data_IF_593382308661
#
_entry.id   IF_593382308661
#
_cell.length_a   1.000
_cell.length_b   1.000
_cell.length_c   1.000
_cell.angle_alpha   90.00
_cell.angle_beta   90.00
_cell.angle_gamma   90.00
#
_symmetry.space_group_name_H-M   'P 1'
#
loop_
_entity.id
_entity.type
_entity.pdbx_description
1 polymer ?
#
# COMPACT_ATOMS: atom_id res chain seq x y z
N UNK A 1 -1.94 -16.43 19.37
CA UNK A 1 -2.24 -15.45 20.74
C UNK A 1 -4.10 -15.94 20.96
N UNK A 2 -3.83 -15.94 22.02
CA UNK A 2 -4.84 -16.30 23.05
C UNK A 2 -5.55 -14.53 23.87
N UNK A 3 -6.91 -14.72 23.27
CA UNK A 3 -7.25 -13.85 24.77
C UNK A 3 -7.95 -14.05 25.91
N UNK A 4 -7.85 -13.47 26.82
CA UNK A 4 -8.15 -13.66 28.33
C UNK A 4 -9.46 -13.22 28.06
N UNK A 5 -10.90 -13.94 27.73
CA UNK A 5 -12.20 -13.15 27.79
C UNK A 5 -13.11 -13.67 29.31
N UNK A 6 -14.25 -13.19 29.04
CA UNK A 6 -15.50 -13.51 29.73
C UNK A 6 -16.58 -13.61 29.06
N UNK A 7 -17.68 -14.42 29.81
CA UNK A 7 -19.03 -14.48 29.23
C UNK A 7 -20.01 -13.97 30.16
N UNK A 8 -20.93 -13.12 29.59
CA UNK A 8 -21.59 -12.47 30.05
C UNK A 8 -23.35 -12.87 29.89
N UNK A 9 -24.08 -13.54 30.56
CA UNK A 9 -25.58 -13.83 30.07
C UNK A 9 -26.39 -12.69 30.32
N UNK A 10 -27.32 -12.44 29.72
CA UNK A 10 -28.08 -10.80 30.10
C UNK A 10 -29.41 -11.15 29.85
N UNK A 11 -30.39 -10.80 29.87
CA UNK A 11 -32.27 -10.66 29.02
C UNK A 11 -31.89 -12.21 27.69
N UNK A 12 -31.06 -13.28 28.07
CA UNK A 12 -31.09 -14.52 27.10
C UNK A 12 -30.39 -13.99 26.19
N UNK A 13 -29.31 -12.97 26.16
CA UNK A 13 -28.22 -12.67 25.04
C UNK A 13 -27.05 -13.29 25.88
N UNK A 14 -25.94 -13.82 25.04
CA UNK A 14 -24.91 -14.13 25.48
C UNK A 14 -23.53 -13.01 24.79
N UNK A 15 -22.75 -12.43 25.94
CA UNK A 15 -21.72 -11.64 25.53
C UNK A 15 -20.23 -12.13 25.36
N UNK A 16 -19.42 -12.13 24.67
CA UNK A 16 -18.02 -11.95 25.15
C UNK A 16 -17.23 -11.12 25.00
N UNK A 17 -16.57 -11.34 26.12
CA UNK A 17 -16.32 -9.63 27.02
C UNK A 17 -14.59 -10.07 26.68
N UNK A 18 -13.71 -9.34 26.15
CA UNK A 18 -12.24 -9.47 25.73
C UNK A 18 -11.59 -8.05 25.64
N UNK A 19 -10.60 -8.18 26.11
CA UNK A 19 -9.22 -7.22 25.50
C UNK A 19 -8.40 -7.23 24.93
N UNK A 20 -7.86 -6.28 23.89
CA UNK A 20 -6.62 -6.36 22.88
C UNK A 20 -6.06 -5.23 23.47
N UNK A 21 -4.39 -5.31 23.82
CA UNK A 21 -3.69 -4.53 23.94
C UNK A 21 -3.86 -3.15 23.02
N UNK A 22 -3.35 -3.22 21.49
CA UNK A 22 -3.39 -1.96 20.80
C UNK A 22 -4.99 -1.36 20.60
N UNK A 23 -6.35 -2.38 20.73
CA UNK A 23 -7.61 -2.24 20.35
C UNK A 23 -8.28 -1.57 22.16
N UNK A 24 -8.39 -2.22 23.19
CA UNK A 24 -8.65 -1.91 24.31
C UNK A 24 -9.84 -3.04 24.26
N UNK A 25 -10.78 -2.55 24.90
CA UNK A 25 -12.11 -3.72 25.54
C UNK A 25 -13.07 -3.91 24.20
N UNK A 26 -13.83 -4.77 23.69
CA UNK A 26 -14.88 -5.39 23.33
C UNK A 26 -15.86 -6.45 23.84
N UNK A 27 -16.62 -5.82 23.39
CA UNK A 27 -18.09 -7.09 23.51
C UNK A 27 -18.77 -7.88 21.72
N UNK A 28 -18.20 -9.31 21.95
CA UNK A 28 -19.03 -9.68 20.79
C UNK A 28 -20.21 -10.56 21.41
N UNK A 29 -21.25 -10.24 20.37
CA UNK A 29 -22.44 -10.95 20.84
C UNK A 29 -22.25 -12.46 20.14
N UNK A 30 -22.33 -13.42 21.66
CA UNK A 30 -22.60 -15.15 21.07
C UNK A 30 -24.10 -15.21 20.90
N UNK A 31 -24.11 -15.49 19.39
CA UNK A 31 -25.51 -16.33 18.58
C UNK A 31 -26.07 -17.78 19.35
N UNK A 32 -24.77 -18.61 19.31
CA UNK A 32 -25.11 -19.74 19.77
C UNK A 32 -23.91 -20.55 20.68
N UNK A 33 -24.22 -21.29 21.34
CA UNK A 33 -23.23 -21.78 22.32
C UNK A 33 -21.58 -22.06 21.27
N UNK A 34 -20.98 -21.81 21.82
CA UNK A 34 -19.31 -21.77 21.22
C UNK A 34 -18.45 -22.63 22.23
N UNK A 35 -17.31 -22.85 21.45
CA UNK A 35 -16.40 -23.87 22.40
C UNK A 35 -15.27 -22.62 22.56
N UNK A 36 -14.87 -22.92 23.60
CA UNK A 36 -13.26 -22.07 23.80
C UNK A 36 -12.48 -21.83 22.91
N UNK A 37 -12.40 -22.60 21.81
CA UNK A 37 -11.70 -22.44 20.41
C UNK A 37 -12.21 -21.78 19.42
N UNK A 38 -13.21 -22.09 19.68
CA UNK A 38 -14.33 -21.18 18.20
C UNK A 38 -14.51 -19.50 19.00
N UNK A 39 -14.73 -19.51 20.00
CA UNK A 39 -14.48 -17.91 20.88
C UNK A 39 -13.29 -17.26 20.45
N UNK A 40 -12.16 -18.21 20.72
CA UNK A 40 -10.96 -17.80 20.61
C UNK A 40 -10.89 -17.06 19.10
N UNK A 41 -10.63 -18.19 17.96
CA UNK A 41 -11.43 -17.28 16.43
C UNK A 41 -12.17 -16.43 16.19
N UNK A 42 -13.07 -16.47 17.21
CA UNK A 42 -13.69 -14.95 16.92
C UNK A 42 -13.71 -13.93 16.95
N UNK A 43 -12.66 -13.63 18.41
CA UNK A 43 -12.18 -13.04 19.32
C UNK A 43 -11.01 -12.30 17.91
N UNK A 44 -10.34 -13.25 17.60
CA UNK A 44 -8.98 -13.48 16.85
C UNK A 44 -9.41 -12.37 15.42
N UNK A 45 -10.12 -12.89 14.92
CA UNK A 45 -10.75 -12.21 13.96
C UNK A 45 -11.77 -10.65 13.93
N UNK A 46 -12.32 -10.51 15.31
CA UNK A 46 -13.30 -9.37 15.37
C UNK A 46 -11.89 -8.55 15.79
N UNK A 47 -11.12 -8.88 16.65
CA UNK A 47 -9.39 -7.68 16.81
C UNK A 47 -9.13 -7.35 15.58
N UNK A 48 -8.92 -8.09 14.83
CA UNK A 48 -8.28 -8.28 13.24
C UNK A 48 -8.80 -7.14 12.41
N UNK A 49 -10.19 -7.45 12.76
CA UNK A 49 -11.28 -6.54 11.77
C UNK A 49 -11.28 -4.82 12.17
N UNK A 50 -11.18 -4.74 13.52
CA UNK A 50 -11.16 -3.48 14.35
C UNK A 50 -9.53 -2.96 13.86
N UNK A 51 -8.51 -3.79 13.57
CA UNK A 51 -7.23 -2.53 13.65
C UNK A 51 -7.08 -2.32 11.70
N UNK A 52 -7.61 -3.68 11.27
CA UNK A 52 -7.84 -2.98 9.72
C UNK A 52 -8.86 -2.21 9.37
N UNK A 53 -9.96 -1.59 9.80
CA UNK A 53 -10.57 -0.56 10.04
C UNK A 53 -9.92 0.82 10.57
N UNK A 54 -9.29 0.65 11.65
CA UNK A 54 -8.26 1.59 12.68
C UNK A 54 -7.65 1.98 11.44
N UNK A 55 -6.56 1.32 10.57
CA UNK A 55 -5.47 1.69 9.63
C UNK A 55 -6.04 2.15 8.55
N UNK A 56 -7.09 1.58 8.41
CA UNK A 56 -7.81 2.42 7.22
C UNK A 56 -8.39 3.96 7.24
N UNK A 57 -9.01 4.20 8.13
CA UNK A 57 -9.61 5.65 8.38
C UNK A 57 -8.28 6.45 8.81
N UNK A 58 -7.61 5.99 9.58
CA UNK A 58 -6.23 6.72 9.48
C UNK A 58 -5.16 7.05 8.35
N UNK A 59 -5.82 6.14 7.01
CA UNK A 59 -5.04 6.38 5.78
C UNK A 59 -6.32 7.88 5.32
N UNK A 60 -7.38 7.71 5.57
CA UNK A 60 -8.53 8.43 5.15
C UNK A 60 -8.30 9.99 5.90
N UNK A 61 -7.39 10.03 6.72
CA UNK A 61 -6.66 11.75 7.61
C UNK A 61 -6.45 12.76 6.19
N UNK A 62 -6.88 13.63 6.05
CA UNK A 62 -6.52 14.97 5.12
C UNK A 62 -5.13 15.05 5.32
N UNK A 63 -4.30 15.32 6.38
CA UNK A 63 -3.03 15.31 6.31
C UNK A 63 -2.27 13.95 6.63
N UNK A 64 -2.65 12.78 5.78
CA UNK A 64 -1.98 11.61 5.97
C UNK A 64 -0.65 11.63 4.99
N UNK A 65 -0.70 11.90 4.26
CA UNK A 65 0.91 12.23 3.15
C UNK A 65 1.58 13.42 3.57
N UNK A 66 0.87 14.33 4.54
CA UNK A 66 2.13 15.17 5.21
C UNK A 66 3.15 15.00 6.17
N UNK A 67 4.02 15.32 6.15
CA UNK A 67 5.62 15.68 7.46
C UNK A 67 5.95 13.81 7.67
N UNK A 68 5.80 12.76 6.83
CA UNK A 68 6.10 11.91 7.23
C UNK A 68 7.10 11.42 5.99
N UNK A 69 7.85 9.99 6.68
CA UNK A 69 8.62 8.91 6.31
C UNK A 69 7.94 7.90 5.98
N UNK A 70 8.01 7.02 4.63
CA UNK A 70 7.87 5.67 4.91
C UNK A 70 8.85 4.84 4.41
N UNK A 71 9.13 3.50 5.14
CA UNK A 71 9.83 2.66 4.83
C UNK A 71 9.04 1.38 4.55
N UNK A 72 9.50 1.28 3.33
CA UNK A 72 9.14 -0.16 2.27
C UNK A 72 9.43 -1.13 2.48
N UNK A 73 9.52 -2.29 3.22
CA UNK A 73 9.93 -3.53 3.30
C UNK A 73 9.56 -4.41 2.60
N UNK A 74 10.72 -5.44 2.12
CA UNK A 74 10.52 -6.67 1.11
C UNK A 74 11.50 -7.51 2.13
N UNK A 75 10.82 -9.31 2.04
CA UNK A 75 11.91 -9.82 2.60
C UNK A 75 12.74 -9.27 3.84
N UNK A 76 12.18 -8.59 4.51
CA UNK A 76 12.81 -8.37 6.35
C UNK A 76 13.61 -7.20 5.77
N UNK A 77 14.27 -6.64 4.88
CA UNK A 77 14.72 -5.45 4.02
C UNK A 77 14.07 -4.15 3.77
N UNK A 78 14.43 -2.83 4.34
CA UNK A 78 14.12 -1.60 3.31
C UNK A 78 14.80 -1.54 2.36
N UNK A 79 13.56 -1.94 1.16
CA UNK A 79 14.25 -1.38 -0.26
C UNK A 79 14.52 -0.21 -0.90
N UNK A 80 13.32 0.63 -0.15
CA UNK A 80 13.00 2.01 -0.23
C UNK A 80 12.58 2.66 0.95
N UNK A 81 12.91 4.02 0.36
CA UNK A 81 12.53 4.82 1.89
C UNK A 81 11.96 6.54 0.77
N UNK A 82 10.28 6.55 1.11
CA UNK A 82 9.71 7.50 0.84
C UNK A 82 9.69 8.55 1.81
N UNK A 83 9.79 10.14 0.96
CA UNK A 83 9.38 11.34 2.35
C UNK A 83 8.32 11.89 1.95
N UNK A 84 7.31 13.08 2.10
CA UNK A 84 6.92 14.00 1.95
C UNK A 84 7.93 14.67 1.58
N UNK A 85 7.35 15.47 0.37
CA UNK A 85 7.78 16.95 -0.22
C UNK A 85 8.11 17.90 0.86
N UNK A 86 7.35 18.18 1.29
CA UNK A 86 7.14 19.21 2.68
C UNK A 86 8.69 19.04 3.56
N UNK A 87 9.42 17.98 3.82
CA UNK A 87 10.27 17.54 4.52
C UNK A 87 11.76 17.90 4.04
N UNK A 88 12.81 18.30 4.97
CA UNK A 88 14.13 18.39 4.77
C UNK A 88 14.81 17.43 3.81
N UNK A 89 14.44 15.81 4.62
CA UNK A 89 15.32 15.07 4.14
C UNK A 89 15.06 14.53 2.11
N UNK A 90 13.96 15.04 1.83
CA UNK A 90 13.40 15.57 0.39
C UNK A 90 14.04 15.84 -0.23
N UNK A 91 14.77 17.06 -0.28
CA UNK A 91 15.48 18.01 -0.89
C UNK A 91 16.73 17.23 -1.56
N UNK A 92 17.23 16.03 -0.69
CA UNK A 92 18.38 15.42 -1.12
C UNK A 92 17.76 14.75 -2.47
N UNK A 93 16.74 14.32 -2.85
CA UNK A 93 16.49 13.35 -4.05
C UNK A 93 15.48 14.27 -4.64
N UNK A 94 14.75 15.38 -4.15
CA UNK A 94 14.57 16.43 -5.02
C UNK A 94 15.71 17.09 -6.21
N UNK A 95 16.76 17.41 -5.23
CA UNK A 95 17.93 18.21 -6.32
C UNK A 95 18.32 17.26 -6.89
N UNK A 96 18.50 16.20 -6.77
CA UNK A 96 19.16 15.26 -7.86
C UNK A 96 18.16 15.10 -8.77
N UNK A 97 16.94 14.81 -8.79
CA UNK A 97 15.94 15.06 -9.87
C UNK A 97 16.03 16.27 -10.81
N UNK A 98 15.94 17.21 -9.99
CA UNK A 98 16.34 18.46 -10.89
C UNK A 98 17.62 18.51 -11.52
N UNK A 99 18.35 18.16 -11.32
CA UNK A 99 20.01 17.59 -11.50
C UNK A 99 20.05 17.39 -12.54
N UNK A 100 18.80 15.92 -12.96
CA UNK A 100 19.42 15.36 -14.25
C UNK A 100 18.30 15.54 -15.05
N UNK A 101 16.48 16.09 -14.94
CA UNK A 101 15.77 16.63 -15.78
C UNK A 101 15.58 18.03 -15.55
N UNK A 102 15.90 18.80 -16.23
CA UNK A 102 15.85 20.58 -16.28
C UNK A 102 14.36 20.69 -16.21
N UNK A 103 13.25 20.36 -16.56
CA UNK A 103 11.63 20.78 -16.62
C UNK A 103 11.42 20.46 -15.05
N UNK A 104 12.20 20.22 -14.12
CA UNK A 104 11.76 20.35 -12.81
C UNK A 104 12.43 21.28 -12.21
N UNK A 105 11.75 21.88 -11.12
CA UNK A 105 12.00 23.17 -10.13
C UNK A 105 11.92 22.10 -8.48
N UNK A 106 12.87 22.77 -8.17
CA UNK A 106 12.41 22.98 -6.46
C UNK A 106 11.22 23.02 -5.90
N UNK A 107 11.04 24.64 -6.07
CA UNK A 107 9.53 25.26 -5.93
C UNK A 107 8.35 24.13 -6.51
N UNK A 108 8.53 24.23 -7.56
CA UNK A 108 7.62 23.05 -8.23
C UNK A 108 7.38 21.65 -7.59
N UNK A 109 8.16 21.03 -7.36
CA UNK A 109 7.88 19.44 -6.74
C UNK A 109 7.76 19.62 -5.57
N UNK A 110 7.61 20.43 -4.57
CA UNK A 110 7.72 20.64 -3.29
C UNK A 110 6.11 21.70 -3.14
N UNK A 111 5.47 22.12 -4.30
CA UNK A 111 4.25 23.35 -4.14
C UNK A 111 3.28 22.40 -3.62
N UNK A 112 2.89 21.12 -3.77
CA UNK A 112 2.24 20.34 -2.87
C UNK A 112 2.63 19.40 -1.47
N UNK A 113 2.90 19.94 -0.50
CA UNK A 113 3.22 18.91 0.66
C UNK A 113 2.68 17.40 0.59
N UNK A 114 1.73 17.31 0.15
CA UNK A 114 1.35 16.24 -0.15
C UNK A 114 2.24 14.83 -1.10
N UNK A 115 2.90 15.60 -1.76
CA UNK A 115 4.05 14.88 -2.57
C UNK A 115 4.64 14.21 -2.26
N UNK A 116 4.96 12.91 -2.56
CA UNK A 116 5.92 12.28 -2.28
C UNK A 116 7.31 11.82 -3.12
N UNK A 117 8.37 11.38 -2.32
CA UNK A 117 9.32 11.25 -3.37
C UNK A 117 10.54 10.44 -2.70
N UNK A 118 11.27 9.23 -3.65
CA UNK A 118 11.98 8.49 -2.34
C UNK A 118 12.86 7.85 -3.92
N UNK A 119 14.00 7.24 -3.49
CA UNK A 119 15.03 6.71 -4.34
C UNK A 119 14.98 5.01 -3.70
N UNK A 120 15.37 4.56 -4.92
CA UNK A 120 15.21 3.15 -4.98
C UNK A 120 16.03 2.18 -6.23
N UNK A 121 16.55 1.35 -6.07
CA UNK A 121 18.03 0.48 -6.70
C UNK A 121 17.10 -0.64 -7.38
N UNK A 122 18.06 -1.78 -7.94
CA UNK A 122 17.69 -2.60 -8.90
C UNK A 122 17.07 -4.09 -8.12
N UNK A 123 16.59 -3.52 -6.66
CA UNK A 123 15.82 -4.46 -5.39
C UNK A 123 15.21 -5.47 -6.17
N UNK A 124 14.27 -5.21 -7.24
CA UNK A 124 13.50 -6.17 -8.36
C UNK A 124 13.34 -5.86 -9.89
N UNK A 125 13.02 -6.40 -11.03
CA UNK A 125 12.47 -5.77 -12.13
C UNK A 125 11.34 -4.79 -12.25
N UNK A 126 10.57 -4.05 -13.19
CA UNK A 126 12.00 -3.72 -13.90
C UNK A 126 13.04 -2.72 -13.80
N UNK A 127 13.61 -2.16 -12.36
CA UNK A 127 14.07 -1.38 -12.03
C UNK A 127 15.77 -1.42 -11.98
N UNK A 128 15.83 -0.31 -12.77
CA UNK A 128 17.38 -0.09 -12.60
C UNK A 128 18.18 0.38 -11.71
N UNK A 129 19.38 0.34 -11.78
CA UNK A 129 20.17 0.86 -10.10
C UNK A 129 19.92 2.65 -10.23
N UNK A 130 19.98 3.22 -9.30
CA UNK A 130 19.79 5.08 -9.49
C UNK A 130 18.70 5.52 -9.83
N UNK A 131 17.89 5.67 -9.74
CA UNK A 131 16.37 5.74 -9.46
C UNK A 131 15.45 6.49 -8.50
N UNK A 132 14.75 7.31 -9.58
CA UNK A 132 13.86 8.46 -8.09
C UNK A 132 12.52 8.14 -8.93
N UNK A 133 11.52 7.44 -7.64
CA UNK A 133 10.29 8.48 -8.10
C UNK A 133 9.32 9.19 -7.16
N UNK A 134 8.77 10.11 -8.20
CA UNK A 134 8.29 11.49 -7.65
C UNK A 134 6.70 11.13 -7.87
N UNK A 135 5.86 11.15 -6.74
CA UNK A 135 4.70 10.68 -6.82
C UNK A 135 3.63 11.59 -6.59
N UNK A 136 3.10 12.64 -7.52
CA UNK A 136 2.14 13.85 -7.03
C UNK A 136 0.36 13.48 -7.07
N UNK A 137 0.47 13.99 -5.83
CA UNK A 137 -1.30 13.70 -5.44
C UNK A 137 -2.36 14.68 -5.53
N UNK A 138 -2.18 14.65 -6.83
CA UNK A 138 -3.05 15.19 -7.96
C UNK A 138 -3.50 14.54 -9.35
N UNK A 139 -4.79 14.57 -9.62
CA UNK A 139 -5.63 13.96 -11.11
C UNK A 139 -4.10 14.35 -11.88
N UNK A 140 -4.01 13.00 -12.48
CA UNK A 140 -2.72 13.02 -13.72
C UNK A 140 -3.83 13.86 -14.98
N UNK A 141 -2.81 15.00 -15.26
CA UNK A 141 -3.59 15.98 -16.34
C UNK A 141 -3.51 14.61 -17.98
N UNK A 142 -4.31 15.55 -18.66
CA UNK A 142 -4.22 14.86 -20.17
C UNK A 142 -3.25 15.17 -20.69
N UNK A 143 -2.13 15.69 -20.11
CA UNK A 143 -0.85 15.76 -21.10
C UNK A 143 0.02 14.87 -20.29
N UNK A 144 -0.25 14.64 -19.16
CA UNK A 144 0.58 13.32 -18.50
C UNK A 144 0.26 12.36 -18.81
N UNK A 145 -1.14 11.74 -18.81
CA UNK A 145 -1.75 10.62 -19.90
C UNK A 145 -1.32 10.34 -20.80
N UNK A 146 -1.43 11.67 -21.85
CA UNK A 146 -1.38 10.99 -23.75
C UNK A 146 0.97 11.06 -23.45
N UNK A 147 1.10 11.27 -23.08
CA UNK A 147 2.48 11.49 -22.36
C UNK A 147 3.02 10.06 -22.51
N UNK A 148 2.21 8.93 -22.00
CA UNK A 148 2.27 7.73 -21.93
C UNK A 148 1.45 6.69 -22.61
N UNK A 149 0.70 7.76 -23.48
CA UNK A 149 -0.21 6.55 -24.44
C UNK A 149 -1.34 6.12 -23.57
N UNK A 150 -2.10 6.85 -22.87
CA UNK A 150 -3.15 7.04 -21.97
C UNK A 150 -3.94 7.80 -22.03
N UNK A 151 -5.38 7.89 -22.04
CA UNK A 151 -6.73 9.16 -22.12
C UNK A 151 -7.33 9.11 -20.65
N UNK A 152 -8.16 10.04 -20.71
CA UNK A 152 -9.15 10.10 -19.42
C UNK A 152 -9.95 8.74 -19.48
N UNK A 153 -9.97 8.14 -20.73
CA UNK A 153 -11.11 7.01 -20.59
C UNK A 153 -10.01 5.73 -20.20
N UNK A 154 -8.78 5.63 -20.26
CA UNK A 154 -7.70 4.44 -20.20
C UNK A 154 -8.37 3.95 -18.91
N UNK A 155 -8.60 4.78 -17.67
CA UNK A 155 -9.39 4.25 -16.61
C UNK A 155 -10.24 4.48 -15.78
N UNK A 156 -11.10 5.57 -16.28
CA UNK A 156 -12.22 6.55 -16.75
C UNK A 156 -12.52 6.62 -15.28
N UNK A 157 -13.54 6.21 -14.75
CA UNK A 157 -14.08 6.97 -13.34
C UNK A 157 -13.46 6.49 -12.26
N UNK A 158 -12.30 5.24 -12.70
CA UNK A 158 -11.50 4.18 -11.15
C UNK A 158 -9.94 4.65 -11.37
N UNK A 159 -9.89 5.50 -12.07
CA UNK A 159 -8.67 6.87 -12.08
C UNK A 159 -8.42 7.41 -11.05
N UNK A 160 -7.86 7.28 -9.39
CA UNK A 160 -7.43 7.85 -8.99
C UNK A 160 -6.48 9.29 -8.65
N UNK A 161 -6.52 9.94 -7.76
CA UNK A 161 -6.17 11.39 -7.41
C UNK A 161 -4.91 11.28 -7.23
N UNK A 162 -3.84 10.28 -7.55
CA UNK A 162 -2.40 10.42 -7.67
C UNK A 162 -1.50 9.70 -8.40
N UNK A 163 -0.40 9.85 -8.84
CA UNK A 163 0.12 9.37 -9.76
C UNK A 163 1.95 9.38 -9.48
N UNK A 164 2.86 8.25 -9.50
CA UNK A 164 4.07 8.60 -9.82
C UNK A 164 4.60 8.35 -11.43
N UNK A 165 5.46 9.27 -10.89
CA UNK A 165 7.10 9.27 -12.43
C UNK A 165 7.61 8.44 -11.64
N UNK A 166 8.24 7.45 -12.77
CA UNK A 166 9.65 6.45 -11.79
C UNK A 166 10.75 7.22 -13.24
N UNK A 167 12.04 7.74 -12.67
CA UNK A 167 12.98 8.45 -13.22
C UNK A 167 13.96 7.35 -13.26
N UNK A 168 14.43 7.13 -14.08
CA UNK A 168 16.29 6.58 -14.48
C UNK A 168 17.11 7.39 -14.72
N UNK A 169 17.45 7.80 -13.82
CA UNK A 169 18.39 8.85 -13.38
C UNK A 169 20.25 8.67 -14.36
N UNK A 170 20.06 7.37 -14.97
CA UNK A 170 21.16 6.43 -15.36
C UNK A 170 20.95 7.22 -17.18
N UNK A 171 19.75 6.28 -17.39
CA UNK A 171 19.55 6.53 -18.58
C UNK A 171 18.81 7.62 -19.18
N UNK A 172 18.37 8.60 -18.24
CA UNK A 172 17.44 9.56 -18.48
C UNK A 172 16.33 9.64 -18.97
N UNK A 173 15.01 8.25 -18.84
CA UNK A 173 14.24 8.13 -19.25
C UNK A 173 13.09 7.85 -18.12
N UNK A 174 11.96 8.00 -18.22
CA UNK A 174 10.70 8.06 -17.40
C UNK A 174 9.77 7.12 -17.59
N UNK A 175 8.80 6.51 -16.58
CA UNK A 175 7.51 5.90 -17.04
C UNK A 175 6.82 6.46 -15.67
N UNK A 176 5.61 6.45 -16.37
CA UNK A 176 4.26 6.84 -15.29
C UNK A 176 3.80 5.17 -14.47
N UNK A 177 3.56 6.03 -13.44
CA UNK A 177 2.75 4.19 -12.72
C UNK A 177 1.57 5.07 -12.51
N UNK A 178 0.10 4.77 -13.00
CA UNK A 178 -0.88 5.61 -12.88
C UNK A 178 -1.80 4.53 -12.19
N UNK A 179 -2.36 4.85 -11.01
CA UNK A 179 -2.83 4.38 -9.82
C UNK A 179 -4.61 4.74 -10.15
N UNK A 180 -5.46 2.99 -9.99
CA UNK A 180 -7.07 2.92 -10.07
C UNK A 180 -7.81 1.93 -9.25
N UNK A 181 -9.08 2.28 -9.08
CA UNK A 181 -9.62 1.01 -8.61
C UNK A 181 -10.29 0.08 -9.65
N UNK A 182 -11.11 -0.56 -9.43
CA UNK A 182 -11.69 -1.16 -10.26
C UNK A 182 -13.41 -1.62 -9.77
N UNK A 183 -13.92 -0.68 -9.47
CA UNK A 183 -15.25 -0.28 -8.93
C UNK A 183 -15.69 -0.33 -10.33
N UNK A 184 -15.61 0.11 -11.47
CA UNK A 184 -16.59 0.62 -12.81
C UNK A 184 -16.09 -0.57 -13.76
N UNK A 185 -15.01 -0.70 -13.90
CA UNK A 185 -14.26 -1.69 -14.66
C UNK A 185 -12.95 -2.53 -14.02
N UNK A 186 -12.83 -3.02 -15.13
CA UNK A 186 -11.84 -4.42 -15.49
C UNK A 186 -10.57 -4.04 -16.47
N UNK A 187 -9.16 -3.71 -15.79
CA UNK A 187 -8.42 -3.23 -16.57
C UNK A 187 -6.94 -4.30 -16.22
N UNK A 188 -6.97 -5.24 -15.76
CA UNK A 188 -6.65 -6.49 -15.59
C UNK A 188 -6.80 -7.42 -16.44
N UNK A 189 -6.05 -8.19 -16.67
CA UNK A 189 -5.96 -9.77 -17.91
C UNK A 189 -6.36 -10.64 -16.70
N UNK A 190 -4.88 -10.67 -15.90
CA UNK A 190 -4.66 -11.76 -14.79
C UNK A 190 -5.05 -11.07 -13.74
N UNK A 191 -5.65 -11.92 -12.24
CA UNK A 191 -4.90 -11.00 -11.10
C UNK A 191 -4.62 -12.64 -10.01
N UNK A 192 -3.92 -12.06 -9.11
CA UNK A 192 -4.04 -13.03 -7.89
C UNK A 192 -5.34 -14.33 -7.96
N UNK A 193 -4.79 -15.66 -7.54
CA UNK A 193 -6.09 -16.41 -7.37
C UNK A 193 -6.75 -15.68 -6.00
N UNK A 194 -6.50 -15.55 -5.24
CA UNK A 194 -6.85 -14.80 -3.49
C UNK A 194 -6.00 -13.42 -3.34
N UNK A 195 -6.38 -12.71 -2.87
CA UNK A 195 -6.22 -11.68 -2.19
C UNK A 195 -6.15 -11.71 -0.51
N UNK A 196 -5.40 -11.15 0.21
CA UNK A 196 -5.34 -11.56 1.87
C UNK A 196 -6.71 -10.82 2.10
N UNK A 197 -7.50 -11.01 3.49
CA UNK A 197 -8.44 -10.19 4.34
C UNK A 197 -8.11 -9.19 4.00
N UNK A 198 -9.20 -8.18 3.46
CA UNK A 198 -8.69 -6.26 3.88
C UNK A 198 -9.82 -5.76 3.31
N UNK A 199 -9.61 -4.57 4.03
CA UNK A 199 -10.59 -3.67 4.01
C UNK A 199 -11.08 -2.96 2.52
N UNK A 200 -9.61 -2.73 1.81
CA UNK A 200 -9.96 -1.76 0.45
C UNK A 200 -8.56 -2.20 -0.45
N UNK A 201 -9.09 -2.30 -1.74
CA UNK A 201 -7.79 -2.26 -2.65
C UNK A 201 -7.85 -1.38 -3.76
N UNK A 202 -6.67 -1.22 -3.94
CA UNK A 202 -6.28 -0.64 -5.19
C UNK A 202 -5.06 -0.89 -5.67
N UNK A 203 -5.31 -0.74 -7.34
CA UNK A 203 -4.24 -0.92 -8.01
C UNK A 203 -3.47 -0.31 -8.84
N UNK A 204 -2.11 -0.62 -9.62
CA UNK A 204 -1.60 0.51 -10.34
C UNK A 204 -0.30 -0.13 -11.37
N UNK A 205 -0.26 0.20 -12.36
CA UNK A 205 0.34 0.11 -13.60
C UNK A 205 1.63 0.86 -13.95
N UNK A 206 2.19 0.36 -14.81
CA UNK A 206 3.43 0.97 -15.16
C UNK A 206 3.45 1.24 -16.72
N UNK A 207 3.30 2.46 -17.23
CA UNK A 207 3.23 2.69 -18.57
C UNK A 207 4.24 3.31 -19.15
N UNK A 208 5.20 2.76 -20.18
CA UNK A 208 6.21 3.38 -20.60
C UNK A 208 5.89 4.61 -21.79
N UNK A 209 6.99 5.79 -21.96
CA UNK A 209 6.90 6.36 -22.64
C UNK A 209 6.42 5.98 -24.19
N UNK A 210 7.17 4.92 -24.67
CA UNK A 210 6.67 4.53 -26.18
C UNK A 210 5.53 3.75 -26.15
N UNK A 211 4.29 3.84 -25.23
CA UNK A 211 3.00 3.21 -25.25
C UNK A 211 2.76 1.77 -24.60
N UNK A 212 3.71 1.09 -24.56
CA UNK A 212 3.83 -0.26 -24.22
C UNK A 212 3.66 -0.52 -22.45
N UNK A 213 2.60 -1.28 -22.14
CA UNK A 213 2.43 -1.70 -20.49
C UNK A 213 3.17 -2.49 -19.74
N UNK A 214 3.60 -2.65 -18.72
CA UNK A 214 4.70 -3.43 -17.82
C UNK A 214 4.06 -4.33 -17.57
N UNK A 215 3.88 -6.01 -17.78
CA UNK A 215 3.07 -6.45 -17.17
C UNK A 215 3.34 -6.88 -15.76
N UNK A 216 4.25 -5.86 -14.87
CA UNK A 216 4.07 -5.99 -13.18
C UNK A 216 2.58 -5.29 -13.28
N UNK A 217 1.90 -5.33 -11.67
CA UNK A 217 0.81 -5.04 -10.95
C UNK A 217 1.48 -4.65 -10.32
N UNK A 218 1.24 -3.62 -9.40
CA UNK A 218 1.67 -3.65 -7.74
C UNK A 218 -0.32 -3.43 -7.57
N UNK A 219 -0.66 -4.85 -6.64
CA UNK A 219 -2.04 -4.41 -5.51
C UNK A 219 -1.96 -4.01 -4.51
N UNK A 220 -2.60 -2.95 -3.89
CA UNK A 220 -2.26 -2.51 -2.41
C UNK A 220 -3.35 -2.73 -1.89
N UNK A 221 -3.50 -3.15 -0.81
CA UNK A 221 -4.35 -3.62 0.33
C UNK A 221 -4.08 -2.93 1.91
N UNK A 222 -5.18 -2.96 2.36
CA UNK A 222 -5.60 -2.64 3.48
C UNK A 222 -5.32 -3.38 4.76
N UNK A 223 -4.66 -4.24 5.38
CA UNK A 223 -4.80 -5.32 5.94
C UNK A 223 -3.75 -5.23 7.21
N UNK A 224 -3.98 -6.45 8.08
CA UNK A 224 -3.01 -6.23 9.39
C UNK A 224 -1.85 -7.17 8.91
N UNK A 225 -1.12 -6.65 9.50
CA UNK A 225 0.26 -7.74 10.17
C UNK A 225 0.03 -9.28 10.53
N UNK A 226 -1.42 -9.75 11.52
CA UNK A 226 -1.53 -11.18 11.39
C UNK A 226 -2.22 -11.76 9.97
N UNK A 227 -3.19 -11.03 9.27
CA UNK A 227 -3.94 -11.16 8.25
C UNK A 227 -2.41 -11.77 7.31
N UNK A 228 -1.99 -10.46 6.87
CA UNK A 228 -0.79 -11.02 6.12
C UNK A 228 0.24 -12.06 5.88
N UNK A 229 0.76 -11.97 7.64
CA UNK A 229 1.23 -13.35 7.81
C UNK A 229 0.85 -14.91 7.57
N UNK A 230 -0.51 -14.41 7.56
CA UNK A 230 -1.03 -15.96 7.62
C UNK A 230 -1.31 -16.51 6.04
N UNK A 231 -1.33 -15.09 5.09
CA UNK A 231 -1.83 -14.97 3.83
C UNK A 231 -0.57 -15.63 2.82
N UNK A 232 0.57 -15.02 3.01
CA UNK A 232 1.75 -14.98 3.31
C UNK A 232 2.52 -16.24 3.34
N UNK A 233 2.16 -17.28 4.21
CA UNK A 233 2.59 -18.51 4.44
C UNK A 233 1.26 -19.60 3.48
N UNK A 234 0.21 -19.42 3.50
CA UNK A 234 -0.67 -19.55 2.45
C UNK A 234 -0.15 -20.08 1.30
N UNK A 235 0.69 -18.58 0.73
CA UNK A 235 0.66 -18.92 -0.68
C UNK A 235 2.66 -18.90 -0.65
N UNK A 236 2.92 -19.28 -0.04
CA UNK A 236 4.22 -19.79 -0.02
C UNK A 236 5.43 -18.27 -0.32
N UNK A 237 5.16 -17.04 0.06
CA UNK A 237 5.95 -15.54 -0.05
C UNK A 237 6.22 -15.82 1.08
N UNK A 238 7.61 -15.55 1.59
CA UNK A 238 8.08 -13.87 2.34
C UNK A 238 7.16 -13.04 2.76
N UNK A 239 6.90 -13.09 4.48
CA UNK A 239 6.29 -11.50 4.74
C UNK A 239 7.55 -10.59 5.00
N UNK A 240 7.07 -9.32 4.52
CA UNK A 240 7.45 -8.31 4.48
C UNK A 240 8.39 -7.72 5.33
N UNK A 241 7.92 -7.74 6.34
CA UNK A 241 8.81 -7.50 7.47
C UNK A 241 9.41 -7.91 8.44
N UNK A 242 10.45 -8.12 9.49
CA UNK A 242 11.44 -8.62 9.93
C UNK A 242 10.28 -8.62 11.26
N UNK A 243 10.62 -9.17 12.33
CA UNK A 243 9.99 -10.05 13.31
C UNK A 243 9.85 -8.99 14.60
N UNK A 244 11.33 -8.39 14.19
CA UNK A 244 11.02 -7.04 15.25
C UNK A 244 10.45 -6.10 15.29
N UNK A 245 9.61 -5.47 13.69
CA UNK A 245 8.85 -4.62 13.58
C UNK A 245 7.40 -4.76 13.27
N UNK A 246 6.39 -4.66 14.67
CA UNK A 246 5.32 -4.61 15.05
C UNK A 246 4.89 -4.07 14.81
N UNK A 247 4.93 -2.74 13.95
CA UNK A 247 4.03 -1.50 13.92
C UNK A 247 3.19 -1.77 12.56
N UNK A 248 1.71 -1.62 12.80
CA UNK A 248 1.09 -1.81 11.56
C UNK A 248 1.73 -1.08 10.51
N UNK A 249 1.50 -1.67 9.23
CA UNK A 249 1.97 -1.09 7.70
C UNK A 249 0.59 -0.05 7.43
N UNK A 250 0.53 1.10 6.76
CA UNK A 250 -0.24 1.69 6.32
C UNK A 250 -1.39 0.93 4.97
N UNK A 251 -0.41 0.12 4.28
CA UNK A 251 -0.58 -0.77 3.71
C UNK A 251 0.30 -1.79 2.85
N UNK A 252 0.02 -3.14 2.28
CA UNK A 252 0.60 -4.22 1.30
C UNK A 252 0.77 -3.64 0.09
N UNK A 253 1.68 -3.87 -0.12
CA UNK A 253 1.63 -4.23 -1.72
C UNK A 253 2.41 -5.30 -2.49
N UNK A 254 1.45 -6.07 -2.98
CA UNK A 254 1.29 -7.09 -3.65
C UNK A 254 1.61 -7.14 -5.04
N UNK A 255 2.93 -7.31 -5.67
CA UNK A 255 3.66 -7.31 -6.94
C UNK A 255 3.51 -8.60 -7.53
N UNK A 256 2.36 -8.93 -8.69
CA UNK A 256 2.19 -9.46 -9.76
C UNK A 256 2.05 -9.86 -11.10
N UNK A 257 2.31 -10.92 -11.79
CA UNK A 257 2.63 -10.64 -13.26
C UNK A 257 0.78 -10.58 -13.83
N UNK A 258 0.47 -9.47 -14.85
CA UNK A 258 -1.07 -9.71 -15.51
C UNK A 258 -0.81 -10.64 -16.62
N UNK A 259 -0.04 -11.01 -16.47
CA UNK A 259 0.26 -12.31 -17.41
C UNK A 259 -0.42 -13.92 -17.24
N UNK A 260 -0.77 -13.72 -15.68
CA UNK A 260 -0.78 -15.45 -15.67
C UNK A 260 -1.29 -15.16 -13.50
N UNK A 261 -1.04 -14.23 -13.40
CA UNK A 261 -1.69 -13.78 -11.93
C UNK A 261 -0.52 -14.45 -11.14
N UNK A 262 0.91 -14.66 -11.61
CA UNK A 262 1.66 -15.26 -10.33
C UNK A 262 2.43 -14.01 -9.44
N UNK A 263 2.43 -13.91 -8.55
CA UNK A 263 2.64 -13.31 -7.03
C UNK A 263 4.01 -13.48 -7.10
N UNK A 264 5.04 -12.34 -7.41
CA UNK A 264 6.16 -12.19 -7.38
C UNK A 264 7.02 -11.54 -5.81
N UNK A 265 6.08 -10.69 -5.55
CA UNK A 265 6.78 -10.11 -3.98
C UNK A 265 5.86 -9.70 -3.07
N UNK A 266 5.47 -9.75 -1.94
CA UNK A 266 5.10 -9.19 -0.86
C UNK A 266 5.76 -7.55 -0.49
N UNK A 267 5.35 -6.75 -0.42
CA UNK A 267 6.20 -5.41 0.25
C UNK A 267 5.28 -4.69 1.61
N UNK A 268 5.56 -3.97 2.68
CA UNK A 268 4.99 -3.55 3.71
C UNK A 268 5.81 -2.27 3.89
N UNK A 269 4.47 -1.06 3.89
CA UNK A 269 4.63 0.32 4.22
C UNK A 269 4.51 1.05 5.28
N UNK A 270 5.76 0.84 5.86
CA UNK A 270 5.13 1.32 7.57
C UNK A 270 6.07 2.96 7.34
N UNK A 271 4.75 3.18 8.09
CA UNK A 271 4.88 5.09 7.98
C UNK A 271 5.67 6.07 9.68
N UNK A 272 5.79 6.52 9.45
CA UNK A 272 7.13 7.52 10.37
C UNK A 272 6.12 8.74 10.11
N UNK A 273 5.25 9.13 11.45
CA UNK A 273 4.72 10.94 11.03
C UNK A 273 5.79 11.39 12.02
N UNK A 274 5.80 12.89 11.79
CA UNK A 274 6.98 13.86 12.51
C UNK A 274 5.95 15.39 12.80
#
# INVERSE_FOLDING_TARGET
>A
MSYEYTTITEDGFTRICATDDEIGYAEVQQGEAKTADEIQTLLKEYFEDIKAEKIYTENLEPDFTQNFRDDVYMGGEIKRVDYSCDREEALVQINRLVAAFSEYTVDGLTSNAQNVIGEYGNYRPPYPDNCISFYDFTTPSNETLAAYGCTGDTYGLDLLQWHGIKHDLTAGTKQAKFVFTQNHGSYLSNQPSELPPNRSAFWARIHNADGSISQWVDTYVISTNNYMRDWCAGIGKPFPLPDEITNQPWCFGIVHDDTNGDIECVKAYVRHRY
#
